data_IF_526112860644
#
_entry.id   IF_526112860644
#
_cell.length_a   1.000
_cell.length_b   1.000
_cell.length_c   1.000
_cell.angle_alpha   90.00
_cell.angle_beta   90.00
_cell.angle_gamma   90.00
#
_symmetry.space_group_name_H-M   'P 1'
#
loop_
_entity.id
_entity.type
_entity.pdbx_description
1 polymer ?
#
# COMPACT_ATOMS: atom_id res chain seq x y z
N UNK A 1 11.80 15.52 9.95
CA UNK A 1 10.72 15.65 10.57
C UNK A 1 9.58 14.61 10.84
N UNK A 2 8.73 14.87 12.57
CA UNK A 2 8.35 14.31 12.55
C UNK A 2 6.95 14.08 11.82
N UNK A 3 6.64 12.70 11.67
CA UNK A 3 5.44 12.95 10.73
C UNK A 3 4.25 13.04 11.49
N UNK A 4 2.77 13.58 10.76
CA UNK A 4 2.06 14.43 11.55
C UNK A 4 0.96 13.39 12.36
N UNK A 5 1.39 12.24 12.30
CA UNK A 5 0.73 11.04 13.47
C UNK A 5 1.27 10.86 14.60
N UNK A 6 2.50 10.62 14.47
CA UNK A 6 3.60 11.05 15.98
C UNK A 6 3.69 12.00 16.61
N UNK A 7 3.50 13.72 15.34
CA UNK A 7 2.99 14.60 16.18
C UNK A 7 2.21 14.85 17.23
N UNK A 8 1.08 14.27 16.59
CA UNK A 8 -0.48 14.34 17.16
C UNK A 8 -0.95 13.25 18.12
N UNK A 9 0.10 11.99 18.34
CA UNK A 9 -0.17 10.71 19.21
C UNK A 9 0.87 11.23 20.33
N UNK A 10 2.10 11.42 20.14
CA UNK A 10 3.20 12.13 21.03
C UNK A 10 3.81 13.02 21.72
N UNK A 11 2.79 14.04 21.40
CA UNK A 11 2.49 15.54 21.80
C UNK A 11 2.55 15.11 23.29
N UNK A 12 2.99 15.41 24.58
CA UNK A 12 3.29 14.87 25.92
C UNK A 12 2.44 16.19 26.27
N UNK A 13 1.51 15.31 26.72
CA UNK A 13 -0.05 16.08 27.35
C UNK A 13 1.09 16.79 28.97
N UNK A 14 2.25 16.15 29.28
CA UNK A 14 2.76 15.85 30.60
C UNK A 14 4.02 17.09 31.00
N UNK A 15 3.93 18.12 29.71
CA UNK A 15 5.11 18.89 30.69
C UNK A 15 4.49 20.49 30.07
N UNK A 16 3.39 21.11 29.82
CA UNK A 16 3.40 22.61 29.78
C UNK A 16 2.72 23.20 31.23
N UNK A 17 3.34 23.73 32.16
CA UNK A 17 3.12 24.20 33.32
C UNK A 17 1.51 25.32 33.61
N UNK A 18 0.84 24.92 34.02
CA UNK A 18 -0.62 25.02 34.14
C UNK A 18 -0.72 26.31 33.64
N UNK A 19 -1.45 26.31 32.30
CA UNK A 19 -1.84 27.80 31.54
C UNK A 19 -3.08 27.28 30.95
N UNK A 20 -4.10 28.20 30.85
CA UNK A 20 -5.39 28.26 29.97
C UNK A 20 -4.99 28.18 28.14
N UNK A 21 -3.95 27.74 27.72
CA UNK A 21 -3.26 27.40 26.52
C UNK A 21 -2.77 25.97 26.48
N UNK A 22 -2.40 25.41 27.56
CA UNK A 22 -2.18 24.12 27.49
C UNK A 22 -2.97 23.08 27.59
N UNK A 23 -4.38 23.59 28.08
CA UNK A 23 -5.88 23.33 27.54
C UNK A 23 -6.06 23.22 26.69
N UNK A 24 -5.82 24.46 26.24
CA UNK A 24 -6.53 24.52 24.53
C UNK A 24 -5.56 23.78 23.64
N UNK A 25 -4.58 23.53 23.88
CA UNK A 25 -3.94 22.62 22.86
C UNK A 25 -4.13 20.94 23.00
N UNK A 26 -3.91 20.68 23.94
CA UNK A 26 -4.76 19.63 24.83
C UNK A 26 -5.92 18.47 24.05
N UNK A 27 -7.19 19.92 24.61
CA UNK A 27 -8.47 19.71 23.92
C UNK A 27 -8.25 19.54 22.60
N UNK A 28 -7.90 20.52 21.68
CA UNK A 28 -7.40 20.08 20.18
C UNK A 28 -6.97 19.11 19.78
N UNK A 29 -6.13 18.71 20.42
CA UNK A 29 -5.00 16.89 19.90
C UNK A 29 -6.33 16.20 19.92
N UNK A 30 -7.16 16.08 21.35
CA UNK A 30 -7.89 15.35 21.96
C UNK A 30 -8.93 15.00 20.91
N UNK A 31 -9.83 15.88 19.96
CA UNK A 31 -10.43 16.34 19.04
C UNK A 31 -9.76 16.36 18.04
N UNK A 32 -8.56 15.95 17.38
CA UNK A 32 -7.92 15.80 15.95
C UNK A 32 -8.00 14.27 15.88
N UNK A 33 -7.52 13.65 17.21
CA UNK A 33 -6.99 12.25 17.10
C UNK A 33 -8.02 11.62 16.36
N UNK A 34 -8.93 11.46 16.92
CA UNK A 34 -10.12 10.77 16.17
C UNK A 34 -10.42 11.05 14.49
N UNK A 35 -10.47 12.67 14.69
CA UNK A 35 -10.81 12.52 13.38
C UNK A 35 -9.85 12.23 11.98
N UNK A 36 -8.94 12.08 12.14
CA UNK A 36 -7.40 11.70 11.55
C UNK A 36 -7.74 10.05 11.74
N UNK A 37 -8.53 9.31 12.70
CA UNK A 37 -8.18 7.90 12.67
C UNK A 37 -9.68 7.40 11.35
N UNK A 38 -10.81 8.25 11.47
CA UNK A 38 -11.38 7.98 10.83
C UNK A 38 -11.36 8.54 9.01
N UNK A 39 -10.52 9.71 9.23
CA UNK A 39 -10.14 9.80 7.71
C UNK A 39 -9.25 8.62 7.17
N UNK A 40 -7.82 8.18 7.72
CA UNK A 40 -7.52 6.85 7.74
C UNK A 40 -8.27 5.33 7.35
N UNK A 41 -9.22 5.57 7.77
CA UNK A 41 -10.36 4.49 7.78
C UNK A 41 -11.03 4.74 6.82
N UNK A 42 -11.41 5.91 6.24
CA UNK A 42 -12.37 6.19 5.21
C UNK A 42 -11.42 6.34 4.07
N UNK A 43 -10.61 6.35 3.67
CA UNK A 43 -9.22 6.48 2.74
C UNK A 43 -9.20 5.20 2.47
N UNK A 44 -8.52 4.05 3.21
CA UNK A 44 -8.25 2.46 3.28
C UNK A 44 -9.59 2.13 3.07
N UNK A 45 -10.98 2.31 2.89
CA UNK A 45 -12.07 1.52 2.71
C UNK A 45 -12.17 1.62 1.30
N UNK A 46 -11.70 3.21 0.99
CA UNK A 46 -12.08 3.46 -0.50
C UNK A 46 -11.16 3.87 -1.37
N UNK A 47 -10.00 3.42 -1.40
CA UNK A 47 -9.27 2.45 -1.88
C UNK A 47 -8.96 1.16 -1.92
N UNK A 48 -9.72 0.59 -0.96
CA UNK A 48 -10.30 -0.94 -1.31
C UNK A 48 -11.15 -1.23 -2.13
N UNK A 49 -12.16 -0.29 -2.22
CA UNK A 49 -13.28 -0.34 -3.08
C UNK A 49 -12.83 -0.17 -4.73
N UNK A 50 -12.22 1.06 -4.61
CA UNK A 50 -11.54 1.71 -6.18
C UNK A 50 -10.79 0.34 -6.40
N UNK A 51 -10.17 -0.69 -5.84
CA UNK A 51 -9.28 -1.71 -6.54
C UNK A 51 -9.84 -2.68 -6.86
N UNK A 52 -11.04 -2.98 -6.17
CA UNK A 52 -11.60 -4.51 -6.35
C UNK A 52 -13.35 -3.57 -7.65
N UNK A 53 -12.75 -2.27 -8.18
CA UNK A 53 -13.89 -1.66 -8.86
C UNK A 53 -12.74 -1.61 -10.15
N UNK A 54 -11.40 -2.06 -9.59
CA UNK A 54 -10.27 -1.69 -10.98
C UNK A 54 -10.29 -0.36 -11.69
N UNK A 55 -10.28 0.38 -10.50
CA UNK A 55 -9.07 1.77 -10.50
C UNK A 55 -8.38 2.12 -10.06
N UNK A 56 -7.64 1.17 -10.06
CA UNK A 56 -6.02 1.14 -9.57
C UNK A 56 -5.54 2.04 -9.04
N UNK A 57 -5.19 3.46 -9.98
CA UNK A 57 -4.20 4.42 -9.77
C UNK A 57 -5.19 5.33 -8.61
N UNK A 58 -6.60 5.64 -8.39
CA UNK A 58 -7.02 6.43 -7.70
C UNK A 58 -6.52 5.72 -5.86
N UNK A 59 -7.16 4.25 -5.82
CA UNK A 59 -6.47 3.67 -4.61
C UNK A 59 -5.17 3.80 -4.89
N UNK A 60 -4.29 3.95 -5.80
CA UNK A 60 -2.59 4.24 -5.12
C UNK A 60 -2.63 5.66 -4.63
N UNK A 61 -3.39 6.39 -4.81
CA UNK A 61 -3.51 7.66 -4.56
C UNK A 61 -3.92 8.05 -3.03
N UNK A 62 -5.14 7.08 -2.66
CA UNK A 62 -5.60 6.88 -1.17
C UNK A 62 -4.52 6.32 -0.57
N UNK A 63 -4.07 5.19 -0.89
CA UNK A 63 -2.99 4.51 -0.12
C UNK A 63 -1.75 5.74 0.42
N UNK A 64 -1.56 6.13 -0.83
CA UNK A 64 0.27 7.28 -0.84
C UNK A 64 -0.78 8.54 0.07
N UNK A 65 -1.94 8.87 0.42
CA UNK A 65 -2.10 9.52 1.54
C UNK A 65 -2.47 8.90 2.79
N UNK A 66 -2.87 8.20 2.76
CA UNK A 66 -2.67 7.18 4.03
C UNK A 66 -1.06 6.88 4.81
N UNK A 67 -0.31 6.91 3.55
CA UNK A 67 1.65 6.91 4.10
C UNK A 67 2.03 8.25 4.21
N UNK A 68 1.78 9.05 3.56
CA UNK A 68 1.84 10.49 4.07
C UNK A 68 1.04 11.18 5.43
N UNK A 69 0.54 10.47 5.82
CA UNK A 69 -0.29 11.26 6.64
C UNK A 69 0.00 10.12 8.26
N UNK A 70 0.05 9.06 8.09
CA UNK A 70 1.23 7.93 9.22
C UNK A 70 2.31 7.34 8.24
N UNK A 71 2.97 7.62 7.98
CA UNK A 71 4.17 7.01 7.31
C UNK A 71 4.96 6.23 8.31
N UNK A 72 4.79 5.94 9.62
CA UNK A 72 5.25 5.23 10.55
C UNK A 72 4.34 3.44 10.79
N UNK A 73 3.04 4.25 10.40
CA UNK A 73 1.67 3.10 9.99
C UNK A 73 2.18 1.93 9.08
N UNK A 74 1.70 1.10 9.12
CA UNK A 74 1.65 0.03 8.50
C UNK A 74 0.49 0.00 7.31
N UNK A 75 -0.53 0.61 7.68
CA UNK A 75 -1.75 0.83 7.16
C UNK A 75 -1.57 1.48 5.69
N UNK A 76 -1.29 2.27 5.43
CA UNK A 76 -0.73 2.88 3.58
C UNK A 76 -0.16 1.79 3.23
N UNK A 77 1.09 1.35 3.57
CA UNK A 77 1.37 0.05 3.43
C UNK A 77 0.89 -1.02 2.85
N UNK A 78 -0.08 -1.37 3.12
CA UNK A 78 -1.01 -2.78 3.43
C UNK A 78 -1.98 -2.40 1.96
N UNK A 79 -2.11 -1.27 2.55
CA UNK A 79 -3.37 -0.87 0.96
C UNK A 79 -2.70 -0.82 -0.24
N UNK A 80 -1.80 -0.06 -0.31
CA UNK A 80 -0.46 -0.28 -1.28
C UNK A 80 -0.80 -1.21 -2.43
N UNK A 81 0.20 -2.65 -1.15
CA UNK A 81 0.24 -3.53 -1.24
C UNK A 81 -0.95 -4.38 -2.26
N UNK A 82 -2.06 -4.42 -1.17
CA UNK A 82 -2.82 -5.00 -2.03
C UNK A 82 -3.64 -4.69 -3.03
N UNK A 83 -3.47 -3.54 -3.33
CA UNK A 83 -3.84 -3.05 -4.71
C UNK A 83 -2.72 -3.46 -5.79
N UNK A 84 -1.45 -3.61 -5.97
CA UNK A 84 -0.49 -4.14 -6.67
C UNK A 84 -1.14 -5.38 -6.72
N UNK A 85 -1.20 -6.81 -5.75
CA UNK A 85 -1.45 -7.60 -5.76
C UNK A 85 -2.46 -7.88 -6.70
N UNK A 86 -3.92 -7.29 -6.36
CA UNK A 86 -4.92 -7.13 -6.99
C UNK A 86 -4.39 -6.86 -8.63
N UNK A 87 -3.78 -6.01 -9.39
CA UNK A 87 -3.31 -5.96 -10.63
C UNK A 87 -2.34 -7.52 -10.77
N UNK A 88 -2.13 -7.97 -9.94
CA UNK A 88 -0.97 -9.14 -10.21
C UNK A 88 0.38 -8.96 -10.32
N UNK A 89 1.09 -7.75 -10.10
CA UNK A 89 1.97 -7.01 -9.69
C UNK A 89 2.70 -7.64 -8.39
N UNK A 90 3.09 -8.91 -7.99
CA UNK A 90 3.18 -9.65 -7.20
C UNK A 90 4.40 -8.90 -5.89
N UNK A 91 5.67 -8.82 -7.28
CA UNK A 91 6.89 -8.33 -6.85
C UNK A 91 6.56 -6.69 -6.61
N UNK A 92 6.00 -5.95 -6.98
CA UNK A 92 5.37 -4.35 -6.76
C UNK A 92 5.20 -4.61 -5.48
N UNK A 93 3.93 -5.58 -5.47
CA UNK A 93 3.32 -5.34 -3.85
C UNK A 93 4.50 -5.85 -2.65
N UNK A 94 5.09 -6.88 -2.66
CA UNK A 94 6.18 -7.38 -1.76
C UNK A 94 7.53 -6.23 -1.96
N UNK A 95 7.34 -5.33 -2.63
CA UNK A 95 8.24 -3.87 -2.23
C UNK A 95 8.11 -3.33 -1.59
N UNK A 96 6.56 -3.11 -1.68
CA UNK A 96 5.73 -2.09 -0.61
C UNK A 96 5.46 -2.92 0.57
N UNK A 97 5.07 -4.06 0.63
CA UNK A 97 5.03 -4.57 1.58
C UNK A 97 6.55 -4.22 2.83
N UNK A 98 7.86 -4.26 1.91
CA UNK A 98 9.28 -4.56 2.73
C UNK A 98 9.24 -3.02 2.79
N UNK A 99 8.98 -2.21 2.08
CA UNK A 99 8.92 -0.81 2.68
C UNK A 99 7.93 -0.29 4.01
N UNK A 100 6.79 -1.33 4.36
CA UNK A 100 6.20 -1.05 5.39
C UNK A 100 6.61 -1.67 6.01
N UNK A 101 7.41 -2.99 6.25
CA UNK A 101 8.24 -3.48 7.24
C UNK A 101 9.34 -2.61 7.81
N UNK A 102 10.06 -2.01 7.13
CA UNK A 102 10.90 -1.17 7.59
C UNK A 102 10.50 -0.19 8.16
N UNK A 103 8.94 0.72 7.78
CA UNK A 103 8.68 2.29 8.10
C UNK A 103 8.05 1.48 9.98
N UNK A 104 7.45 0.86 9.74
CA UNK A 104 6.58 0.62 10.84
C UNK A 104 7.31 -0.23 12.15
N UNK A 105 7.18 0.48 13.34
CA UNK A 105 7.70 -0.12 14.69
C UNK A 105 7.18 -1.43 14.94
N UNK A 106 8.11 -2.24 15.74
CA UNK A 106 7.63 -3.42 16.28
C UNK A 106 6.55 -3.80 17.27
N UNK A 107 5.83 -2.93 17.70
CA UNK A 107 4.95 -1.94 18.30
C UNK A 107 3.57 -2.01 17.86
N UNK A 108 3.65 -1.58 16.15
CA UNK A 108 2.66 -1.54 15.57
C UNK A 108 1.59 -2.46 15.13
N UNK A 109 0.44 -3.03 15.89
CA UNK A 109 -0.40 -4.34 15.78
C UNK A 109 -0.51 -4.89 14.19
N UNK A 110 -0.61 -3.74 13.22
CA UNK A 110 -0.79 -3.81 11.64
C UNK A 110 0.57 -4.91 11.49
N UNK A 111 1.50 -4.63 12.18
CA UNK A 111 2.67 -5.25 11.44
C UNK A 111 2.77 -6.57 10.57
N UNK A 112 2.49 -7.18 11.59
CA UNK A 112 2.26 -8.65 11.40
C UNK A 112 0.86 -9.54 10.04
N UNK A 113 0.32 -8.06 9.84
CA UNK A 113 -0.28 -8.20 8.40
C UNK A 113 0.30 -7.88 7.30
N UNK A 114 1.89 -6.99 7.41
CA UNK A 114 2.51 -6.98 6.66
C UNK A 114 3.33 -8.16 6.40
N UNK A 115 3.38 -8.78 7.17
CA UNK A 115 4.11 -9.84 7.37
C UNK A 115 3.87 -11.24 6.40
N UNK A 116 2.34 -11.58 6.89
CA UNK A 116 1.50 -12.05 6.40
C UNK A 116 1.33 -11.90 4.76
N UNK A 117 0.92 -10.80 4.30
CA UNK A 117 0.46 -10.38 3.02
C UNK A 117 1.64 -10.33 1.94
N UNK A 118 2.73 -9.69 2.55
CA UNK A 118 4.01 -10.27 2.01
C UNK A 118 4.39 -11.50 1.27
N UNK A 119 4.25 -12.69 2.43
CA UNK A 119 4.25 -13.99 2.62
C UNK A 119 3.23 -14.58 1.17
N UNK A 120 1.82 -14.48 1.20
CA UNK A 120 0.69 -14.15 0.49
C UNK A 120 1.51 -13.55 -1.72
N UNK A 121 2.14 -12.64 -1.21
CA UNK A 121 2.47 -12.62 -2.59
C UNK A 121 3.72 -12.67 -3.31
N UNK A 122 4.68 -13.35 -2.00
CA UNK A 122 5.68 -14.42 -2.67
C UNK A 122 5.05 -15.56 -3.18
N UNK A 123 4.21 -16.09 -2.45
CA UNK A 123 3.54 -17.43 -3.08
C UNK A 123 3.16 -16.85 -4.73
N UNK A 124 2.39 -15.89 -4.83
CA UNK A 124 1.79 -15.81 -6.03
C UNK A 124 2.95 -15.36 -6.79
N UNK A 125 4.03 -14.71 -6.82
CA UNK A 125 4.88 -14.38 -7.77
C UNK A 125 5.35 -16.02 -7.69
N UNK A 126 5.80 -16.96 -6.92
CA UNK A 126 5.85 -18.48 -7.11
C UNK A 126 5.52 -18.91 -8.00
N UNK A 127 4.29 -18.90 -8.05
CA UNK A 127 3.06 -19.83 -8.80
C UNK A 127 2.79 -18.70 -9.94
N UNK A 128 3.28 -17.80 -9.99
CA UNK A 128 3.32 -17.90 -11.45
C UNK A 128 3.96 -18.53 -12.26
N UNK A 129 2.78 -19.71 -13.08
CA UNK A 129 3.03 -20.83 -13.81
C UNK A 129 4.03 -19.35 -15.15
N UNK A 130 5.04 -19.98 -16.08
CA UNK A 130 5.95 -19.61 -16.59
C UNK A 130 5.24 -20.54 -17.90
N UNK A 131 4.17 -20.28 -18.41
CA UNK A 131 3.16 -21.06 -19.33
C UNK A 131 4.01 -20.99 -20.72
N UNK A 132 4.82 -20.09 -21.32
CA UNK A 132 5.65 -19.77 -22.06
C UNK A 132 6.84 -21.69 -21.87
N UNK A 133 7.28 -22.02 -20.82
CA UNK A 133 7.94 -22.74 -21.06
C UNK A 133 7.42 -24.48 -20.84
N UNK A 134 5.78 -24.42 -20.97
CA UNK A 134 4.22 -25.46 -20.98
C UNK A 134 4.02 -25.11 -22.18
N UNK A 135 5.05 -24.18 -23.21
CA UNK A 135 3.74 -24.09 -24.44
C UNK A 135 5.00 -25.05 -25.37
N UNK A 136 4.38 -26.31 -26.28
CA UNK A 136 4.88 -26.86 -27.40
C UNK A 136 6.03 -26.08 -27.89
N UNK A 137 6.63 -26.64 -28.52
CA UNK A 137 8.21 -25.95 -29.15
C UNK A 137 7.62 -25.46 -30.23
N UNK A 138 6.69 -25.76 -30.83
CA UNK A 138 6.02 -25.47 -32.02
C UNK A 138 4.93 -23.96 -31.91
N UNK A 139 4.66 -23.80 -30.34
CA UNK A 139 3.48 -22.61 -30.13
C UNK A 139 4.87 -21.36 -30.11
N UNK A 140 5.92 -21.95 -29.63
CA UNK A 140 6.89 -21.18 -29.08
C UNK A 140 7.58 -20.30 -30.21
N UNK A 141 8.06 -21.23 -31.42
CA UNK A 141 8.61 -20.68 -32.79
C UNK A 141 7.74 -20.11 -33.18
N UNK A 142 6.35 -19.98 -33.65
CA UNK A 142 5.51 -19.71 -34.38
C UNK A 142 5.13 -18.09 -33.41
N UNK A 143 5.21 -17.99 -32.07
CA UNK A 143 5.32 -16.87 -31.61
C UNK A 143 6.16 -15.76 -32.03
N UNK A 144 7.65 -16.48 -31.79
CA UNK A 144 8.68 -15.95 -31.51
C UNK A 144 8.83 -15.37 -33.13
N UNK A 145 8.60 -16.52 -34.04
CA UNK A 145 8.72 -16.20 -35.59
C UNK A 145 7.90 -15.04 -36.08
N UNK A 146 6.37 -14.64 -35.36
CA UNK A 146 5.90 -13.31 -35.59
C UNK A 146 6.04 -11.64 -34.91
N UNK A 147 6.50 -12.32 -33.78
CA UNK A 147 7.48 -11.12 -33.03
C UNK A 147 8.80 -10.97 -33.37
N UNK A 148 9.47 -11.87 -33.91
CA UNK A 148 10.83 -11.43 -35.10
C UNK A 148 10.42 -10.58 -36.12
N UNK A 149 9.35 -11.41 -36.94
CA UNK A 149 9.00 -10.80 -38.48
C UNK A 149 8.23 -9.52 -38.57
N UNK A 150 8.11 -9.02 -37.59
CA UNK A 150 7.05 -7.75 -37.66
C UNK A 150 6.43 -7.61 -38.14
N UNK A 151 5.21 -8.57 -38.25
CA UNK A 151 4.14 -8.49 -39.27
C UNK A 151 3.14 -7.30 -39.46
N UNK A 152 3.12 -6.40 -39.99
CA UNK A 152 2.62 -5.20 -40.31
C UNK A 152 1.27 -5.80 -40.58
N UNK A 153 0.23 -5.29 -39.33
CA UNK A 153 -1.11 -6.01 -39.12
C UNK A 153 -1.54 -5.38 -41.10
N UNK A 154 -1.96 -5.53 -42.08
CA UNK A 154 -2.83 -5.04 -43.26
C UNK A 154 -3.83 -3.93 -42.90
N UNK A 155 -3.75 -3.22 -42.60
CA UNK A 155 -4.90 -1.87 -42.71
C UNK A 155 -5.73 -2.99 -43.71
N UNK A 156 -7.35 -3.45 -43.12
CA UNK A 156 -8.09 -3.26 -43.95
C UNK A 156 -9.29 -2.03 -43.48
#
# INVERSE_FOLDING_TARGET
MADLWSDITEQPILAIESGTWANVIADSTCCLQPCIQQLLTHLDNRARALAISGNFEAALKDAARIRQLAPSSAGGYLCAGHVYSLQGRQKAAIAIYDQGLAAAPLSDPCRQLLIQARSIAQERDSNRIDFIKKLPMDIITNIASRIMTGDDIPES
#
